data_IF_346150083658
#
_entry.id   IF_346150083658
#
_cell.length_a   1.000
_cell.length_b   1.000
_cell.length_c   1.000
_cell.angle_alpha   90.00
_cell.angle_beta   90.00
_cell.angle_gamma   90.00
#
_symmetry.space_group_name_H-M   'P 1'
#
loop_
_entity.id
_entity.type
_entity.pdbx_description
1 polymer ?
#
# COMPACT_ATOMS: atom_id res chain seq x y z
N UNK A 1 -11.21 5.27 -16.91
CA UNK A 1 -11.28 4.99 -15.32
C UNK A 1 -10.66 2.96 -15.10
N UNK A 2 -9.67 2.84 -14.50
CA UNK A 2 -9.19 1.98 -13.67
C UNK A 2 -10.96 0.64 -13.39
N UNK A 3 -10.84 -0.49 -13.83
CA UNK A 3 -11.77 -1.24 -13.66
C UNK A 3 -11.82 -2.23 -12.18
N UNK A 4 -10.32 -2.23 -11.96
CA UNK A 4 -10.41 -3.12 -10.54
C UNK A 4 -9.49 -2.50 -9.80
N UNK A 5 -9.22 -2.85 -8.45
CA UNK A 5 -7.95 -2.24 -7.86
C UNK A 5 -7.58 -3.41 -6.91
N UNK A 6 -5.88 -3.21 -6.70
CA UNK A 6 -5.71 -4.36 -5.76
C UNK A 6 -4.94 -3.55 -4.18
N UNK A 7 -5.06 -3.91 -3.25
CA UNK A 7 -4.74 -3.23 -2.37
C UNK A 7 -3.58 -4.19 -1.34
N UNK A 8 -2.72 -3.84 -1.87
CA UNK A 8 -1.70 -4.75 -1.09
C UNK A 8 -1.23 -4.54 0.63
N UNK A 9 -2.27 -5.63 1.41
CA UNK A 9 -2.09 -5.62 2.97
C UNK A 9 -0.93 -6.48 3.42
N UNK A 10 0.12 -7.06 2.88
CA UNK A 10 1.16 -8.04 3.73
C UNK A 10 1.89 -7.29 4.26
N UNK A 11 2.30 -6.37 4.43
CA UNK A 11 3.41 -5.63 5.34
C UNK A 11 3.39 -5.97 6.80
N UNK A 12 3.83 -5.79 7.81
CA UNK A 12 4.15 -6.04 8.70
C UNK A 12 4.47 -4.84 9.93
N UNK A 13 5.03 -3.83 9.22
CA UNK A 13 5.19 -2.01 9.89
C UNK A 13 6.05 -1.95 10.85
N UNK A 14 6.93 -2.89 11.31
CA UNK A 14 7.67 -3.12 12.55
C UNK A 14 8.23 -1.63 12.87
N UNK A 15 8.58 -0.57 12.38
CA UNK A 15 8.92 1.07 13.15
C UNK A 15 7.83 1.55 13.78
N UNK A 16 6.79 1.24 13.99
CA UNK A 16 5.26 1.84 14.36
C UNK A 16 5.08 0.62 16.01
N UNK A 17 6.22 0.18 16.61
CA UNK A 17 6.16 -0.42 17.48
C UNK A 17 5.74 0.42 19.02
N UNK A 18 5.04 -0.45 19.49
CA UNK A 18 4.70 -1.11 20.43
C UNK A 18 2.88 -0.63 19.50
N UNK A 19 2.06 -0.31 18.81
CA UNK A 19 0.99 -0.62 18.40
C UNK A 19 1.15 -1.14 17.33
N UNK A 20 2.33 -1.71 16.49
CA UNK A 20 2.22 -2.38 15.36
C UNK A 20 2.71 -3.69 15.84
N UNK A 21 2.02 -5.08 15.58
CA UNK A 21 2.33 -6.20 16.01
C UNK A 21 2.06 -7.17 14.64
N UNK A 22 2.75 -8.27 14.86
CA UNK A 22 2.62 -9.22 13.65
C UNK A 22 1.08 -9.14 13.40
N UNK A 23 0.61 -9.73 14.69
CA UNK A 23 -0.96 -10.16 14.36
C UNK A 23 -1.67 -8.93 14.17
N UNK A 24 -1.48 -7.71 14.43
CA UNK A 24 -2.11 -5.91 14.28
C UNK A 24 -0.46 -5.07 13.44
N UNK A 25 -0.73 -5.68 12.00
CA UNK A 25 0.42 -4.66 11.18
C UNK A 25 0.11 -3.37 11.35
N UNK A 26 0.67 -2.18 10.73
CA UNK A 26 0.13 -1.18 10.74
C UNK A 26 -1.06 -0.48 9.91
N UNK A 27 -1.39 -1.54 9.01
CA UNK A 27 -2.70 -1.23 7.89
C UNK A 27 -3.93 -0.51 9.07
N UNK A 28 -4.14 -1.90 10.49
CA UNK A 28 -4.99 -1.83 10.53
C UNK A 28 -4.84 -0.58 11.67
N UNK A 29 -3.79 -0.12 12.08
CA UNK A 29 -3.95 1.62 13.12
C UNK A 29 -4.67 2.34 12.34
N UNK A 30 -6.00 2.56 13.81
CA UNK A 30 -6.52 4.47 13.28
C UNK A 30 -5.62 5.51 13.55
N UNK A 31 -5.75 6.83 13.18
CA UNK A 31 -4.95 7.93 12.70
C UNK A 31 -6.35 9.09 13.29
N UNK A 32 -7.05 8.31 14.25
CA UNK A 32 -7.85 9.24 14.59
C UNK A 32 -9.97 9.08 13.89
N UNK A 33 -10.31 9.35 13.91
CA UNK A 33 -12.03 8.88 13.78
C UNK A 33 -12.64 7.32 13.68
N UNK A 34 -11.85 6.95 14.40
CA UNK A 34 -11.78 5.25 13.97
C UNK A 34 -11.89 4.35 12.88
N UNK A 35 -11.37 5.04 11.95
CA UNK A 35 -11.09 4.65 10.62
C UNK A 35 -9.44 3.84 10.71
N UNK A 36 -9.44 2.86 10.06
CA UNK A 36 -8.05 2.53 10.18
C UNK A 36 -7.10 2.47 8.66
N UNK A 37 -5.84 2.73 8.67
CA UNK A 37 -5.28 2.91 7.15
C UNK A 37 -5.88 1.79 6.13
N UNK A 38 -5.87 0.69 6.46
CA UNK A 38 -6.57 -0.33 5.19
C UNK A 38 -7.73 0.30 4.96
N UNK A 39 -9.09 0.47 6.17
CA UNK A 39 -10.34 1.19 5.51
C UNK A 39 -10.07 2.56 4.80
N UNK A 40 -9.15 3.19 5.13
CA UNK A 40 -9.01 4.56 4.15
C UNK A 40 -8.39 4.41 2.96
N UNK A 41 -7.80 3.04 3.00
CA UNK A 41 -7.64 2.32 1.04
C UNK A 41 -8.96 1.90 0.55
N UNK A 42 -9.48 1.09 1.21
CA UNK A 42 -10.76 0.79 0.47
C UNK A 42 -11.70 1.76 -0.05
N UNK A 43 -11.87 3.00 0.86
CA UNK A 43 -12.40 4.27 0.68
C UNK A 43 -11.87 4.80 -0.72
N UNK A 44 -10.59 4.68 -0.45
CA UNK A 44 -10.19 5.41 -1.73
C UNK A 44 -10.69 5.08 -2.94
N UNK A 45 -10.15 3.38 -3.06
CA UNK A 45 -11.19 2.33 -4.00
C UNK A 45 -12.38 2.82 -4.78
N UNK A 46 -13.35 2.97 -3.27
CA UNK A 46 -14.55 3.40 -3.64
C UNK A 46 -14.84 4.89 -4.15
N UNK A 47 -14.06 5.31 -3.95
CA UNK A 47 -14.25 7.15 -4.56
C UNK A 47 -14.03 7.00 -5.90
N UNK A 48 -12.83 6.16 -6.55
CA UNK A 48 -12.70 5.46 -7.81
C UNK A 48 -14.17 5.09 -8.76
N UNK A 49 -14.92 4.71 -8.26
CA UNK A 49 -16.54 4.54 -9.06
C UNK A 49 -16.35 3.34 -9.44
N UNK A 50 -15.05 2.28 -9.42
CA UNK A 50 -14.59 1.50 -10.17
C UNK A 50 -15.64 0.36 -10.84
N UNK A 51 -16.09 -0.41 -11.72
CA UNK A 51 -16.88 -1.10 -12.11
C UNK A 51 -16.83 -2.91 -11.91
N UNK A 52 -15.69 -3.01 -11.75
CA UNK A 52 -14.77 -4.36 -11.39
C UNK A 52 -14.62 -4.31 -10.06
N UNK A 53 -13.56 -5.09 -9.88
CA UNK A 53 -13.83 -5.78 -8.24
C UNK A 53 -12.28 -5.35 -7.27
N UNK A 54 -12.61 -5.28 -6.11
CA UNK A 54 -11.66 -4.65 -4.98
C UNK A 54 -11.12 -6.08 -4.47
N UNK A 55 -9.90 -6.05 -4.89
CA UNK A 55 -8.99 -6.90 -3.92
C UNK A 55 -7.84 -6.47 -2.67
N UNK A 56 -8.15 -7.29 -1.85
CA UNK A 56 -7.23 -7.20 -0.73
C UNK A 56 -6.59 -8.42 -0.78
N UNK A 57 -5.25 -8.02 -1.32
CA UNK A 57 -4.02 -9.22 -1.41
C UNK A 57 -3.15 -9.12 -0.13
N UNK A 58 -3.60 -10.30 0.78
CA UNK A 58 -3.38 -10.42 2.00
C UNK A 58 -2.28 -11.54 2.54
N UNK A 59 -2.13 -11.49 3.79
CA UNK A 59 -1.24 -12.60 4.68
C UNK A 59 -2.25 -13.67 5.41
N UNK A 60 -1.88 -15.61 4.76
CA UNK A 60 -3.33 -15.86 5.39
C UNK A 60 -3.60 -15.73 6.87
N UNK A 61 -2.93 -15.57 7.66
CA UNK A 61 -2.99 -15.08 9.43
C UNK A 61 -3.76 -13.98 9.63
N UNK A 62 -3.91 -12.82 8.28
CA UNK A 62 -4.31 -11.58 8.63
C UNK A 62 -5.90 -11.10 7.49
N UNK A 63 -6.06 -12.28 7.23
CA UNK A 63 -7.31 -12.52 6.03
C UNK A 63 -8.88 -11.98 7.42
N UNK A 64 -9.28 -13.10 8.84
CA UNK A 64 -10.06 -12.84 9.45
C UNK A 64 -10.06 -10.84 9.68
N UNK A 65 -9.03 -10.25 9.91
CA UNK A 65 -8.83 -9.43 10.33
C UNK A 65 -8.97 -8.13 9.38
N UNK A 66 -8.70 -8.45 7.98
CA UNK A 66 -8.73 -7.76 7.04
C UNK A 66 -10.50 -7.88 6.68
N UNK A 67 -10.76 -8.60 6.72
CA UNK A 67 -12.52 -9.09 6.42
C UNK A 67 -12.94 -8.64 7.36
N UNK A 68 -13.17 -8.30 8.81
CA UNK A 68 -13.47 -7.48 9.79
C UNK A 68 -13.65 -6.11 9.92
N UNK A 69 -12.34 -5.73 9.35
CA UNK A 69 -12.54 -4.24 9.06
C UNK A 69 -13.20 -3.80 7.86
N UNK A 70 -12.90 -4.59 6.68
CA UNK A 70 -13.70 -4.63 5.44
C UNK A 70 -15.79 -4.53 5.84
N UNK A 71 -15.36 -5.37 6.53
CA UNK A 71 -17.56 -5.03 7.39
C UNK A 71 -17.70 -4.19 8.00
N UNK A 72 -17.01 -3.82 9.06
CA UNK A 72 -16.74 -2.49 10.05
C UNK A 72 -17.26 -1.50 9.11
N UNK A 73 -15.95 -1.18 8.07
CA UNK A 73 -16.21 -0.23 6.89
C UNK A 73 -17.71 -0.10 6.68
N UNK A 74 -18.11 -1.70 5.94
CA UNK A 74 -19.81 -1.27 5.31
C UNK A 74 -20.64 -1.20 5.67
N UNK A 75 -20.63 -1.07 7.33
CA UNK A 75 -21.99 -0.86 8.25
C UNK A 75 -21.70 0.64 8.68
N UNK A 76 -20.87 1.50 8.10
CA UNK A 76 -20.32 2.74 8.46
C UNK A 76 -20.25 4.17 7.11
N UNK A 77 -20.84 3.31 5.64
CA UNK A 77 -20.57 3.97 4.45
C UNK A 77 -22.36 3.84 4.02
N UNK A 78 -22.60 4.87 2.82
CA UNK A 78 -23.73 4.74 2.31
C UNK A 78 -23.99 3.36 1.53
N UNK A 79 -25.52 3.22 1.52
CA UNK A 79 -25.85 1.53 1.08
C UNK A 79 -25.36 0.98 -0.47
N UNK A 80 -24.84 1.93 -1.06
CA UNK A 80 -24.44 1.56 -2.67
C UNK A 80 -22.89 1.20 -2.63
N UNK A 81 -21.81 2.16 -1.68
CA UNK A 81 -20.94 1.33 -0.72
C UNK A 81 -20.60 0.23 -0.17
N UNK A 82 -22.22 0.00 0.73
CA UNK A 82 -21.80 -0.89 1.58
C UNK A 82 -22.21 -1.96 0.57
N UNK A 83 -23.01 -2.22 -0.81
CA UNK A 83 -23.64 -2.85 -1.33
C UNK A 83 -21.81 -3.43 -2.02
N UNK A 84 -21.08 -2.57 -2.82
CA UNK A 84 -19.64 -2.82 -3.38
C UNK A 84 -19.14 -3.26 -2.83
N UNK A 85 -18.94 -2.99 -1.21
CA UNK A 85 -17.81 -3.84 -0.31
C UNK A 85 -18.28 -5.41 0.09
N UNK A 86 -19.72 -5.46 0.00
CA UNK A 86 -20.36 -6.56 0.28
C UNK A 86 -20.19 -7.78 -0.80
N UNK A 87 -20.00 -7.20 -1.94
CA UNK A 87 -20.63 -7.89 -3.68
C UNK A 87 -18.95 -7.88 -4.55
N UNK A 88 -18.29 -7.05 -4.37
CA UNK A 88 -16.98 -6.72 -5.23
C UNK A 88 -15.94 -6.57 -4.09
N UNK A 89 -15.86 -6.81 -3.00
CA UNK A 89 -14.49 -6.94 -2.35
C UNK A 89 -14.48 -8.08 -2.31
N UNK A 90 -12.74 -8.93 -2.65
CA UNK A 90 -12.52 -10.00 -2.27
C UNK A 90 -11.11 -9.76 -1.79
N UNK A 91 -11.00 -10.75 -0.76
CA UNK A 91 -9.38 -10.90 0.21
C UNK A 91 -9.11 -12.40 -0.43
N UNK A 92 -7.59 -11.65 -1.06
CA UNK A 92 -7.16 -12.64 -1.44
C UNK A 92 -5.73 -12.99 -0.21
N UNK A 93 -5.80 -14.06 0.40
CA UNK A 93 -4.92 -14.78 1.53
C UNK A 93 -4.02 -15.72 0.64
N UNK A 94 -2.70 -14.31 0.67
CA UNK A 94 -1.06 -15.46 0.03
C UNK A 94 -0.52 -16.80 0.85
N UNK A 95 -0.49 -17.74 0.76
CA UNK A 95 0.10 -18.71 1.28
C UNK A 95 0.83 -18.55 2.09
N UNK A 96 2.03 -18.07 1.65
CA UNK A 96 3.20 -17.70 1.63
C UNK A 96 3.89 -16.12 1.13
N UNK A 97 4.45 -14.79 2.14
CA UNK A 97 4.67 -13.95 1.74
C UNK A 97 5.85 -14.17 0.82
N UNK A 98 5.82 -13.18 -0.79
CA UNK A 98 6.58 -13.45 -1.80
C UNK A 98 6.30 -12.04 -2.60
N UNK A 99 6.54 -11.17 -1.44
CA UNK A 99 6.58 -9.80 -2.06
C UNK A 99 5.46 -8.98 -3.14
N UNK A 100 5.74 -8.05 -3.70
CA UNK A 100 4.46 -7.57 -4.04
C UNK A 100 4.20 -7.98 -5.58
N UNK A 101 5.39 -8.82 -6.25
CA UNK A 101 4.75 -9.43 -7.44
C UNK A 101 3.93 -10.15 -7.73
N UNK A 102 3.97 -11.51 -6.98
CA UNK A 102 3.27 -12.31 -6.59
C UNK A 102 1.80 -12.43 -6.35
N UNK A 103 1.38 -11.56 -5.32
CA UNK A 103 0.09 -11.54 -5.54
C UNK A 103 -0.67 -10.37 -6.43
N UNK A 104 0.08 -9.50 -7.17
CA UNK A 104 -0.40 -8.55 -7.85
C UNK A 104 -0.63 -9.25 -9.10
N UNK A 105 0.35 -10.34 -9.60
CA UNK A 105 0.09 -11.08 -10.56
C UNK A 105 -0.97 -12.48 -10.92
N UNK A 106 -0.99 -13.05 -9.61
CA UNK A 106 -2.31 -13.61 -8.82
C UNK A 106 -3.53 -12.91 -9.35
N UNK A 107 -3.92 -11.88 -8.54
CA UNK A 107 -4.96 -11.21 -8.55
C UNK A 107 -5.42 -11.05 -10.12
N UNK A 108 -4.25 -10.73 -11.13
CA UNK A 108 -5.15 -10.07 -12.34
C UNK A 108 -5.35 -11.67 -13.01
N UNK A 109 -4.63 -12.95 -12.77
CA UNK A 109 -5.26 -14.04 -13.22
C UNK A 109 -6.29 -14.57 -12.49
N UNK A 110 -6.61 -14.19 -11.79
CA UNK A 110 -7.72 -14.74 -10.73
C UNK A 110 -9.22 -13.57 -11.25
N UNK A 111 -8.73 -12.79 -11.72
CA UNK A 111 -10.03 -11.42 -12.34
C UNK A 111 -10.47 -11.65 -13.21
N UNK A 112 -9.31 -12.32 -14.94
CA UNK A 112 -10.17 -12.74 -15.75
C UNK A 112 -10.74 -14.19 -15.68
N UNK A 113 -9.94 -14.80 -14.43
CA UNK A 113 -10.50 -16.12 -14.53
C UNK A 113 -12.23 -16.06 -14.06
N UNK A 114 -12.20 -15.12 -12.86
CA UNK A 114 -13.64 -15.06 -12.11
C UNK A 114 -14.53 -14.02 -13.74
N UNK A 115 -13.52 -12.96 -14.47
CA UNK A 115 -14.83 -12.08 -15.41
C UNK A 115 -14.14 -12.03 -16.55
N UNK A 116 -14.63 -13.36 -17.16
CA UNK A 116 -13.50 -14.21 -18.68
C UNK A 116 -13.46 -12.66 -19.96
N UNK A 117 -14.88 -12.36 -19.68
CA UNK A 117 -15.08 -11.27 -20.87
C UNK A 117 -14.48 -9.84 -21.00
N UNK A 118 -14.27 -9.56 -19.58
CA UNK A 118 -13.70 -8.32 -19.46
C UNK A 118 -12.22 -8.15 -19.61
N UNK A 119 -11.94 -6.98 -20.31
CA UNK A 119 -10.49 -6.53 -20.13
C UNK A 119 -10.38 -6.03 -18.81
N UNK A 120 -9.08 -6.10 -18.00
CA UNK A 120 -8.93 -5.78 -16.90
C UNK A 120 -7.60 -4.66 -16.92
N UNK A 121 -7.82 -3.11 -16.50
CA UNK A 121 -7.25 -2.76 -16.50
C UNK A 121 -7.35 -1.91 -14.96
N UNK A 122 -5.98 -2.43 -13.84
CA UNK A 122 -5.91 -2.55 -13.02
C UNK A 122 -5.00 -1.26 -11.83
N UNK A 123 -5.44 -1.02 -10.84
CA UNK A 123 -4.77 -0.26 -9.60
C UNK A 123 -4.68 -0.38 -8.44
N UNK A 124 -2.93 -0.61 -8.46
CA UNK A 124 -2.20 -0.96 -7.17
C UNK A 124 -2.55 0.17 -6.76
N UNK A 125 -2.96 -0.12 -5.42
CA UNK A 125 -2.71 0.62 -4.11
C UNK A 125 -2.27 -0.03 -2.90
N UNK A 126 -1.40 0.60 -1.57
CA UNK A 126 -0.96 -0.15 -0.75
C UNK A 126 -1.83 0.58 0.27
N UNK A 127 -2.38 -0.37 1.36
CA UNK A 127 -3.06 -0.01 2.36
C UNK A 127 -2.57 0.60 3.40
N UNK A 128 -1.59 1.08 3.50
CA UNK A 128 -1.04 1.77 4.70
C UNK A 128 -0.73 3.55 4.25
N UNK A 129 -0.85 3.51 3.02
CA UNK A 129 -0.51 4.95 3.14
C UNK A 129 -1.76 6.09 3.74
N UNK A 130 -1.20 7.27 3.34
CA UNK A 130 -2.08 8.60 3.97
C UNK A 130 -1.81 9.66 2.34
N UNK A 131 -3.12 9.99 1.77
CA UNK A 131 -3.17 10.46 -0.05
C UNK A 131 -4.28 11.32 0.63
N UNK A 132 -4.21 12.26 0.37
CA UNK A 132 -4.91 13.62 0.60
C UNK A 132 -4.87 14.97 -0.31
N UNK A 133 -5.93 16.07 -0.90
CA UNK A 133 -7.13 15.16 -0.47
C UNK A 133 -7.56 13.99 -1.84
N UNK A 134 -8.41 13.35 -1.66
CA UNK A 134 -8.96 12.08 -2.23
C UNK A 134 -9.46 12.65 -3.84
N UNK A 135 -10.47 14.03 -3.96
CA UNK A 135 -11.09 14.92 -5.64
C UNK A 135 -9.67 14.48 -6.13
N UNK A 136 -8.04 14.99 -5.71
CA UNK A 136 -6.81 14.96 -6.43
C UNK A 136 -6.52 13.56 -6.94
N UNK A 137 -6.36 12.37 -6.15
CA UNK A 137 -6.38 11.19 -6.57
C UNK A 137 -7.09 10.65 -7.30
N UNK A 138 -8.14 10.70 -7.13
CA UNK A 138 -8.83 10.14 -8.53
C UNK A 138 -9.18 11.03 -9.30
N UNK A 139 -8.59 12.78 -9.81
CA UNK A 139 -7.83 13.15 -11.01
C UNK A 139 -6.74 12.54 -11.83
N UNK A 140 -5.97 12.40 -10.56
CA UNK A 140 -4.54 11.64 -10.98
C UNK A 140 -4.75 10.18 -11.26
N UNK A 141 -5.23 9.45 -10.91
CA UNK A 141 -5.95 8.36 -11.28
C UNK A 141 -6.66 8.12 -12.75
N UNK A 142 -7.55 8.76 -13.12
CA UNK A 142 -7.85 9.06 -14.52
C UNK A 142 -7.14 9.71 -15.79
N UNK A 143 -5.58 10.19 -15.15
CA UNK A 143 -4.47 10.74 -16.16
C UNK A 143 -3.47 9.21 -15.94
N UNK A 144 -3.62 8.54 -15.23
CA UNK A 144 -2.95 7.00 -15.03
C UNK A 144 -3.53 6.27 -16.01
N UNK A 145 -4.69 5.70 -15.92
CA UNK A 145 -5.58 5.24 -16.74
C UNK A 145 -5.47 5.28 -18.05
N UNK A 146 -5.89 6.66 -18.41
CA UNK A 146 -5.40 7.09 -20.25
C UNK A 146 -3.71 6.42 -20.04
N UNK A 147 -2.46 6.55 -19.69
CA UNK A 147 -1.59 6.51 -20.04
C UNK A 147 -1.40 4.82 -19.74
N UNK A 148 -2.50 4.09 -18.68
CA UNK A 148 -2.11 2.48 -18.78
C UNK A 148 -3.04 2.19 -19.66
N UNK A 149 -4.12 2.42 -20.75
CA UNK A 149 -4.98 2.21 -21.24
C UNK A 149 -3.93 1.90 -22.73
N UNK A 150 -2.59 2.26 -23.04
CA UNK A 150 -1.14 2.37 -23.61
C UNK A 150 -0.26 1.53 -23.95
N UNK A 151 -1.03 0.29 -23.04
CA UNK A 151 0.04 -0.71 -22.52
C UNK A 151 1.40 0.51 -22.49
N UNK A 152 1.41 0.98 -20.86
CA UNK A 152 2.21 1.05 -20.19
C UNK A 152 1.88 0.86 -18.78
N UNK A 153 3.31 0.58 -18.02
CA UNK A 153 3.67 0.59 -16.73
C UNK A 153 3.67 1.76 -15.97
N UNK A 154 2.84 2.39 -15.49
CA UNK A 154 2.64 3.83 -14.49
C UNK A 154 2.72 3.81 -13.35
N UNK A 155 3.55 4.54 -13.06
CA UNK A 155 3.99 5.20 -11.42
C UNK A 155 3.64 6.45 -11.30
N UNK A 156 2.99 6.56 -9.67
CA UNK A 156 2.80 7.94 -9.19
C UNK A 156 3.80 8.55 -8.85
N UNK A 157 4.27 9.68 -9.01
CA UNK A 157 5.63 10.13 -8.87
C UNK A 157 5.21 11.64 -7.95
N UNK A 158 5.98 11.51 -6.56
CA UNK A 158 6.18 12.02 -5.48
C UNK A 158 6.93 13.00 -5.35
N UNK A 159 6.85 14.44 -5.81
CA UNK A 159 7.48 15.64 -5.25
C UNK A 159 8.37 15.13 -4.26
N UNK A 160 9.64 14.41 -4.11
CA UNK A 160 10.40 14.63 -2.95
C UNK A 160 10.28 15.93 -1.75
N UNK A 161 10.35 16.02 -0.66
CA UNK A 161 10.50 16.84 0.35
C UNK A 161 11.69 17.09 1.25
N UNK A 162 12.89 15.73 0.86
CA UNK A 162 13.79 15.72 1.68
C UNK A 162 14.71 14.62 0.70
N UNK A 163 15.94 14.26 1.03
CA UNK A 163 17.05 13.16 0.72
C UNK A 163 16.64 12.05 1.10
N UNK A 164 15.53 11.48 0.99
CA UNK A 164 14.98 9.98 1.82
C UNK A 164 15.97 8.59 1.33
N UNK A 165 16.30 7.85 2.03
CA UNK A 165 16.56 6.82 1.60
C UNK A 165 15.87 5.55 1.59
N UNK A 166 14.51 5.41 1.77
CA UNK A 166 13.71 4.73 2.52
C UNK A 166 12.83 4.43 0.99
N UNK A 167 12.61 5.41 0.06
CA UNK A 167 11.69 5.54 -1.36
C UNK A 167 12.64 5.07 -2.34
N UNK A 168 12.33 4.39 -3.39
CA UNK A 168 12.73 4.41 -4.84
C UNK A 168 12.60 5.89 -5.06
N UNK A 169 13.41 6.13 -6.25
CA UNK A 169 13.39 7.75 -7.20
C UNK A 169 12.86 6.73 -8.64
N UNK A 170 12.43 7.97 -9.17
CA UNK A 170 12.01 8.13 -10.80
C UNK A 170 12.31 9.39 -11.01
N UNK A 171 13.15 9.12 -12.18
CA UNK A 171 14.08 10.01 -12.74
C UNK A 171 12.97 10.53 -14.33
N UNK A 172 11.96 11.25 -14.41
CA UNK A 172 11.35 11.82 -15.62
C UNK A 172 12.24 12.35 -17.04
N UNK A 173 11.86 11.64 -18.22
CA UNK A 173 12.15 11.74 -19.32
C UNK A 173 11.46 12.85 -20.12
N UNK A 174 11.10 12.54 -21.09
CA UNK A 174 10.08 13.44 -21.88
C UNK A 174 8.87 13.63 -21.58
N UNK A 175 8.29 14.89 -21.62
CA UNK A 175 6.58 14.93 -21.65
C UNK A 175 5.49 14.44 -22.75
N UNK A 176 4.52 13.62 -21.89
CA UNK A 176 3.62 13.20 -22.72
C UNK A 176 2.21 14.17 -22.56
N UNK A 177 1.94 13.91 -21.30
CA UNK A 177 0.88 15.22 -21.29
C UNK A 177 1.52 16.23 -20.13
N UNK A 178 0.93 17.28 -19.55
CA UNK A 178 1.28 18.18 -19.08
C UNK A 178 1.50 17.39 -17.24
N UNK A 179 1.14 16.04 -16.95
CA UNK A 179 0.86 15.55 -15.89
C UNK A 179 1.79 14.01 -16.19
N UNK A 180 2.10 13.69 -17.15
CA UNK A 180 2.31 12.13 -17.72
C UNK A 180 3.98 12.19 -18.41
N UNK A 181 4.94 11.67 -17.52
CA UNK A 181 6.43 11.43 -18.65
C UNK A 181 6.54 10.35 -18.59
N UNK A 182 7.73 10.26 -19.60
CA UNK A 182 8.02 8.83 -19.43
C UNK A 182 9.41 8.69 -18.81
N UNK A 183 9.08 7.29 -17.91
CA UNK A 183 10.59 7.64 -16.68
C UNK A 183 11.91 7.05 -17.60
N UNK A 184 13.03 7.82 -17.23
CA UNK A 184 14.18 7.31 -17.80
C UNK A 184 15.06 6.35 -17.16
N UNK A 185 15.24 6.23 -15.70
CA UNK A 185 15.34 5.97 -14.59
C UNK A 185 14.52 5.47 -13.66
N UNK A 186 14.58 4.20 -13.62
CA UNK A 186 14.15 3.97 -11.81
C UNK A 186 15.00 3.76 -10.90
N UNK A 187 14.89 3.79 -9.72
CA UNK A 187 16.06 3.65 -9.10
C UNK A 187 15.35 2.82 -7.19
N UNK A 188 15.53 1.84 -7.02
CA UNK A 188 14.66 1.54 -5.77
C UNK A 188 15.88 1.64 -4.69
N UNK A 189 15.19 2.47 -3.51
CA UNK A 189 16.53 2.61 -2.27
C UNK A 189 17.79 2.68 -2.11
N UNK A 190 18.14 3.95 -3.14
CA UNK A 190 19.16 4.73 -3.11
C UNK A 190 19.99 4.53 -1.88
N UNK A 191 21.44 4.43 -1.64
CA UNK A 191 22.00 5.14 -0.86
C UNK A 191 22.41 6.43 -0.43
N UNK A 192 22.35 6.77 0.82
CA UNK A 192 22.25 8.38 1.03
C UNK A 192 22.91 9.40 0.37
N UNK A 193 24.35 9.11 -0.79
CA UNK A 193 25.32 9.76 -1.44
C UNK A 193 23.90 10.38 -2.45
N UNK A 194 23.58 8.79 -3.16
CA UNK A 194 23.03 9.21 -4.52
C UNK A 194 21.37 10.10 -4.40
N UNK A 195 21.04 9.81 -3.24
CA UNK A 195 19.76 10.08 -2.56
C UNK A 195 19.85 11.82 -2.43
N UNK A 196 20.73 12.58 -1.59
CA UNK A 196 21.39 13.46 -1.63
C UNK A 196 21.23 14.34 -3.27
N UNK A 197 22.23 13.31 -4.08
CA UNK A 197 22.35 14.07 -5.28
C UNK A 197 21.46 14.11 -6.26
N UNK A 198 20.33 13.07 -5.82
CA UNK A 198 18.69 13.51 -6.42
C UNK A 198 17.85 14.20 -6.28
N UNK A 199 17.54 14.28 -5.10
CA UNK A 199 17.35 15.58 -4.56
C UNK A 199 17.85 17.09 -4.62
N UNK A 200 18.78 17.00 -4.55
CA UNK A 200 19.54 18.59 -5.01
C UNK A 200 19.38 18.82 -6.63
N UNK A 201 19.50 17.54 -7.24
CA UNK A 201 19.25 17.64 -8.96
C UNK A 201 17.86 18.43 -9.25
N UNK A 202 16.68 17.93 -8.12
CA UNK A 202 15.48 19.03 -8.71
C UNK A 202 14.61 17.75 -9.54
N UNK A 203 15.16 17.09 -10.47
CA UNK A 203 14.84 15.77 -11.70
C UNK A 203 13.94 14.70 -11.22
N UNK A 204 14.18 14.14 -10.05
CA UNK A 204 14.07 13.03 -9.53
C UNK A 204 12.63 12.87 -8.50
N UNK A 205 11.80 12.48 -8.26
CA UNK A 205 10.65 11.98 -7.76
C UNK A 205 10.15 10.84 -7.20
N UNK A 206 9.91 10.59 -5.96
CA UNK A 206 9.22 9.27 -5.04
C UNK A 206 8.89 8.75 -5.62
N UNK A 207 8.93 7.36 -6.07
CA UNK A 207 8.04 6.02 -6.40
C UNK A 207 6.90 6.16 -5.48
N UNK A 208 5.43 6.04 -4.98
CA UNK A 208 4.86 6.03 -4.12
C UNK A 208 4.05 4.64 -3.86
N UNK A 209 4.63 3.33 -4.59
CA UNK A 209 4.28 2.66 -4.84
C UNK A 209 3.02 2.29 -4.84
N UNK A 210 2.71 2.78 -5.71
CA UNK A 210 0.99 2.70 -6.89
C UNK A 210 1.78 2.28 -8.02
N UNK A 211 0.43 1.63 -8.57
CA UNK A 211 1.16 1.16 -10.05
C UNK A 211 -0.42 0.97 -10.89
N UNK A 212 -0.34 1.48 -12.09
CA UNK A 212 -1.40 1.18 -13.32
C UNK A 212 -0.97 0.63 -14.07
N UNK A 213 -1.86 -0.44 -14.99
CA UNK A 213 -1.47 -0.76 -15.39
C UNK A 213 -2.72 -1.89 -16.25
N UNK A 214 -2.53 -2.40 -17.69
CA UNK A 214 -4.15 -3.52 -18.30
C UNK A 214 -3.81 -4.91 -17.79
N UNK A 215 -4.16 -5.81 -16.97
CA UNK A 215 -3.68 -6.97 -17.09
C UNK A 215 -2.94 -7.96 -18.09
N UNK A 216 -3.24 -7.51 -19.42
CA UNK A 216 -2.50 -8.61 -20.26
C UNK A 216 -1.16 -7.62 -20.65
N UNK A 217 -1.20 -6.38 -20.69
CA UNK A 217 0.47 -5.57 -20.51
C UNK A 217 1.22 -6.10 -19.17
N UNK A 218 0.85 -6.24 -18.50
CA UNK A 218 1.59 -6.78 -17.30
C UNK A 218 2.20 -8.30 -17.48
N UNK A 219 1.31 -9.24 -17.66
CA UNK A 219 1.36 -10.47 -17.83
C UNK A 219 2.74 -10.76 -19.08
N UNK A 220 2.44 -9.62 -20.09
CA UNK A 220 3.13 -9.63 -21.46
C UNK A 220 5.12 -8.92 -21.05
N UNK A 221 5.02 -8.11 -20.03
CA UNK A 221 5.56 -7.00 -19.33
C UNK A 221 6.94 -8.46 -18.87
N UNK A 222 6.43 -9.18 -18.08
CA UNK A 222 6.63 -10.07 -16.72
C UNK A 222 7.20 -10.99 -16.97
N UNK A 223 6.65 -11.56 -18.41
CA UNK A 223 7.38 -12.45 -19.63
C UNK A 223 8.65 -11.98 -20.05
N UNK A 224 8.95 -10.96 -20.00
CA UNK A 224 9.84 -10.43 -20.74
C UNK A 224 11.15 -10.07 -19.16
N UNK A 225 10.54 -9.43 -18.54
CA UNK A 225 11.60 -9.11 -17.33
C UNK A 225 12.16 -10.30 -16.36
N UNK A 226 10.62 -10.76 -16.45
CA UNK A 226 11.28 -12.45 -15.37
C UNK A 226 10.03 -13.26 -15.61
N UNK A 227 10.76 -14.09 -16.87
CA UNK A 227 9.99 -15.23 -17.02
C UNK A 227 9.97 -16.69 -16.19
N UNK A 228 10.85 -16.51 -15.40
CA UNK A 228 10.96 -17.14 -13.89
C UNK A 228 9.50 -17.50 -13.34
N UNK A 229 9.26 -15.72 -13.12
CA UNK A 229 7.75 -15.65 -12.33
C UNK A 229 6.59 -15.75 -13.45
N UNK A 230 6.65 -15.34 -14.24
CA UNK A 230 5.45 -15.72 -15.55
C UNK A 230 5.17 -17.12 -15.80
N UNK A 231 6.82 -17.82 -15.82
CA UNK A 231 6.51 -19.60 -15.63
C UNK A 231 6.22 -19.86 -14.32
N UNK A 232 5.49 -19.70 -13.48
CA UNK A 232 5.50 -19.82 -12.36
C UNK A 232 4.03 -19.86 -12.12
N UNK A 233 3.07 -18.68 -12.91
CA UNK A 233 1.82 -18.71 -12.88
C UNK A 233 1.47 -19.47 -14.22
N UNK A 234 2.14 -20.00 -15.04
CA UNK A 234 1.51 -20.33 -16.12
C UNK A 234 -0.16 -21.81 -15.65
N UNK A 235 0.23 -22.49 -14.60
CA UNK A 235 -1.02 -23.38 -13.57
C UNK A 235 -2.46 -22.49 -13.36
N UNK A 236 -1.93 -21.23 -13.02
CA UNK A 236 -3.16 -20.26 -12.38
C UNK A 236 -3.71 -19.79 -13.85
N UNK A 237 -3.28 -19.51 -14.91
CA UNK A 237 -3.45 -19.02 -16.41
C UNK A 237 -4.50 -19.91 -17.20
N UNK A 238 -4.27 -20.86 -16.65
CA UNK A 238 -5.01 -22.31 -17.60
C UNK A 238 -5.70 -23.38 -16.61
N UNK A 239 -5.90 -22.84 -15.49
CA UNK A 239 -6.47 -23.34 -13.95
C UNK A 239 -8.08 -23.27 -14.24
N UNK A 240 -8.44 -23.38 -13.28
CA UNK A 240 -9.55 -23.06 -12.74
C UNK A 240 -9.86 -21.89 -11.71
N UNK A 241 -10.55 -21.39 -12.05
CA UNK A 241 -11.59 -20.15 -10.97
C UNK A 241 -11.59 -20.49 -9.81
N UNK A 242 -10.90 -20.13 -8.98
CA UNK A 242 -11.26 -20.76 -7.01
C UNK A 242 -12.27 -20.43 -7.01
N UNK A 243 -12.75 -20.97 -5.82
CA UNK A 243 -14.12 -20.91 -4.87
C UNK A 243 -14.45 -19.67 -4.22
N UNK A 244 -14.77 -18.84 -4.14
CA UNK A 244 -14.95 -17.68 -2.92
C UNK A 244 -15.98 -18.31 -2.09
N UNK A 245 -15.51 -18.16 -0.90
CA UNK A 245 -16.22 -18.25 0.74
C UNK A 245 -16.81 -16.87 1.16
N UNK A 246 -17.11 -16.28 2.13
CA UNK A 246 -17.38 -15.63 3.04
C UNK A 246 -17.24 -15.55 4.00
N UNK A 247 -16.88 -14.85 5.12
CA UNK A 247 -16.37 -14.42 6.24
C UNK A 247 -16.62 -12.82 6.40
N UNK A 248 -17.87 -12.89 7.77
CA UNK A 248 -18.04 -11.74 7.85
C UNK A 248 -19.24 -10.86 6.64
N UNK A 249 -19.57 -11.36 6.10
CA UNK A 249 -19.92 -10.90 4.70
C UNK A 249 -19.38 -10.99 3.76
N UNK A 250 -17.71 -11.18 3.84
CA UNK A 250 -16.79 -10.62 2.62
C UNK A 250 -16.30 -11.39 2.08
N UNK A 251 -16.12 -11.71 0.63
CA UNK A 251 -15.62 -13.14 -0.09
C UNK A 251 -14.07 -12.91 0.34
N UNK A 252 -13.54 -14.21 0.61
CA UNK A 252 -12.52 -14.38 0.42
C UNK A 252 -12.30 -15.58 -0.41
N UNK A 253 -10.41 -16.29 -0.67
CA UNK A 253 -10.24 -17.17 -1.06
C UNK A 253 -8.71 -17.30 -0.20
N UNK A 254 -8.78 -18.40 0.29
CA UNK A 254 -7.70 -19.58 1.43
C UNK A 254 -7.07 -20.23 0.77
N UNK A 255 -7.76 -20.92 -0.29
CA UNK A 255 -7.41 -22.26 -0.32
C UNK A 255 -7.55 -22.78 -2.05
N UNK A 256 -7.16 -22.52 -2.56
CA UNK A 256 -6.46 -22.35 -4.66
C UNK A 256 -5.32 -23.36 -4.86
N UNK A 257 -5.57 -24.46 -5.35
CA UNK A 257 -4.73 -25.34 -5.62
C UNK A 257 -3.90 -24.62 -6.96
N UNK A 258 -3.73 -23.85 -7.65
CA UNK A 258 -2.79 -23.29 -8.77
C UNK A 258 -2.24 -22.58 -8.13
N UNK A 259 -2.75 -21.56 -7.03
CA UNK A 259 -2.26 -20.20 -6.06
C UNK A 259 -1.14 -21.19 -5.47
N UNK A 260 -1.07 -22.04 -4.88
CA UNK A 260 -0.17 -22.60 -4.17
C UNK A 260 0.93 -23.32 -5.13
N UNK A 261 0.49 -23.65 -6.07
CA UNK A 261 1.28 -24.12 -6.70
C UNK A 261 2.51 -23.21 -7.21
N UNK A 262 1.69 -22.10 -8.14
CA UNK A 262 2.96 -20.87 -8.30
C UNK A 262 3.59 -20.58 -7.20
N UNK A 263 2.97 -20.31 -5.75
CA UNK A 263 3.71 -19.96 -5.26
C UNK A 263 5.01 -20.44 -4.40
N UNK A 264 4.80 -21.88 -4.76
CA UNK A 264 6.18 -23.22 -4.73
C UNK A 264 6.88 -22.73 -5.35
N UNK A 265 7.28 -22.01 -6.70
CA UNK A 265 8.01 -21.76 -7.73
C UNK A 265 8.44 -20.45 -8.04
N UNK A 266 7.46 -19.74 -8.13
CA UNK A 266 7.51 -18.22 -7.29
C UNK A 266 8.89 -18.02 -7.17
N UNK A 267 9.84 -16.88 -7.21
CA UNK A 267 11.03 -16.35 -6.68
C UNK A 267 9.71 -15.18 -5.95
N UNK A 268 11.09 -14.92 -4.88
CA UNK A 268 10.33 -13.67 -3.85
C UNK A 268 10.69 -12.39 -4.14
N UNK A 269 9.91 -11.45 -5.11
CA UNK A 269 10.66 -10.48 -5.89
C UNK A 269 9.36 -8.87 -5.27
N UNK A 270 10.07 -7.94 -5.39
CA UNK A 270 8.96 -7.21 -5.61
C UNK A 270 8.75 -6.58 -6.70
N UNK A 271 7.44 -5.80 -7.05
CA UNK A 271 7.01 -5.44 -8.72
C UNK A 271 8.24 -4.09 -9.05
N UNK A 272 8.85 -3.05 -7.89
CA UNK A 272 9.64 -2.38 -8.35
C UNK A 272 11.26 -3.10 -9.34
N UNK A 273 11.72 -4.02 -8.72
CA UNK A 273 12.83 -4.74 -9.30
C UNK A 273 12.49 -5.75 -10.41
N UNK A 274 10.94 -6.34 -10.77
CA UNK A 274 10.69 -7.39 -11.20
C UNK A 274 10.23 -6.41 -12.71
N UNK A 275 9.41 -5.28 -12.84
CA UNK A 275 9.28 -4.55 -13.82
C UNK A 275 9.57 -2.75 -13.67
N UNK A 276 9.35 -2.27 -12.68
CA UNK A 276 9.61 -0.82 -13.00
C UNK A 276 11.21 -0.56 -13.39
N UNK A 277 12.02 -1.06 -12.34
CA UNK A 277 13.66 -1.23 -12.61
C UNK A 277 13.82 -1.70 -14.24
N UNK A 278 13.02 -2.44 -15.05
CA UNK A 278 13.62 -3.27 -16.24
C UNK A 278 13.04 -2.69 -17.62
N UNK A 279 11.92 -2.24 -17.41
CA UNK A 279 10.62 -2.01 -18.40
C UNK A 279 11.00 -0.96 -19.19
N UNK A 280 11.06 -0.72 -20.54
CA UNK A 280 11.13 0.46 -21.31
C UNK A 280 9.69 1.20 -21.48
N UNK A 281 8.84 0.24 -20.84
CA UNK A 281 7.53 1.30 -21.39
C UNK A 281 6.90 1.51 -19.82
N UNK A 282 7.38 2.11 -19.44
CA UNK A 282 6.87 3.03 -17.98
C UNK A 282 6.81 4.12 -18.21
N UNK A 283 5.40 4.71 -17.29
CA UNK A 283 5.07 6.01 -17.06
C UNK A 283 5.50 6.59 -16.23
N UNK A 284 5.26 8.12 -15.59
CA UNK A 284 5.05 8.69 -14.33
C UNK A 284 4.35 10.01 -14.81
N UNK A 285 2.93 9.63 -13.50
CA UNK A 285 2.60 10.90 -13.75
C UNK A 285 2.48 11.63 -12.01
N UNK A 286 2.79 13.14 -12.51
CA UNK A 286 3.06 13.87 -11.26
C UNK A 286 1.64 13.45 -10.53
N UNK A 287 1.93 13.24 -9.30
CA UNK A 287 0.65 13.57 -8.30
C UNK A 287 0.69 15.37 -7.87
N UNK A 288 -0.94 15.15 -7.51
CA UNK A 288 -1.33 16.68 -7.20
C UNK A 288 -2.33 16.70 -5.77
N UNK A 289 -1.96 15.05 -5.49
CA UNK A 289 -2.35 15.02 -3.71
C UNK A 289 -0.90 15.13 -2.99
N UNK A 290 -1.32 15.11 -1.64
CA UNK A 290 -0.20 14.74 -0.58
C UNK A 290 -0.28 13.39 0.04
N UNK A 291 1.37 13.04 -0.08
CA UNK A 291 1.79 11.58 0.20
C UNK A 291 2.41 11.45 1.01
N UNK A 292 2.12 10.47 1.94
CA UNK A 292 2.79 9.88 3.20
C UNK A 292 2.89 8.25 3.47
N UNK A 293 3.83 7.87 3.61
CA UNK A 293 3.89 6.05 3.89
C UNK A 293 3.95 6.04 5.10
N UNK A 294 3.36 6.76 5.79
CA UNK A 294 3.32 6.80 7.58
C UNK A 294 4.88 6.03 8.36
N UNK A 295 5.48 5.71 7.70
CA UNK A 295 6.70 4.88 7.69
C UNK A 295 7.38 4.81 8.99
N UNK A 296 7.12 5.87 9.83
CA UNK A 296 7.42 6.26 11.30
C UNK A 296 6.73 6.91 12.89
N UNK A 297 7.07 6.89 13.83
CA UNK A 297 6.11 7.80 14.38
C UNK A 297 6.04 9.15 14.23
N UNK A 298 7.61 9.92 14.27
CA UNK A 298 7.32 11.22 13.23
C UNK A 298 6.34 11.47 12.58
N UNK A 299 6.23 11.28 11.64
CA UNK A 299 5.33 10.21 10.83
C UNK A 299 4.08 10.55 10.88
N UNK A 300 3.54 9.33 11.87
CA UNK A 300 2.32 8.82 12.01
C UNK A 300 1.88 10.13 13.27
N UNK A 301 2.59 11.04 14.15
CA UNK A 301 2.07 11.63 14.95
C UNK A 301 1.76 13.11 14.39
N UNK A 302 2.08 13.67 12.53
CA UNK A 302 1.90 14.35 11.78
C UNK A 302 0.25 14.61 11.46
N UNK A 303 -0.77 12.84 11.59
CA UNK A 303 -1.91 12.71 11.08
C UNK A 303 -2.71 12.16 12.34
N UNK A 304 -2.28 11.17 12.94
CA UNK A 304 -2.69 10.81 14.41
C UNK A 304 -3.46 12.01 14.99
N UNK A 305 -5.33 11.57 15.59
CA UNK A 305 -5.68 12.64 16.43
C UNK A 305 -4.83 11.79 17.74
N UNK A 306 -4.02 12.18 18.61
CA UNK A 306 -2.84 11.77 20.08
C UNK A 306 -3.42 12.83 20.97
N UNK A 307 -2.95 12.24 21.60
CA UNK A 307 -3.57 13.36 23.15
C UNK A 307 -4.89 12.74 23.88
N UNK A 308 -5.90 11.78 23.31
CA UNK A 308 -6.85 11.61 23.69
C UNK A 308 -6.76 11.12 25.24
N UNK A 309 -5.71 10.51 25.74
CA UNK A 309 -5.57 9.75 27.01
C UNK A 309 -5.00 10.83 28.11
N UNK A 310 -3.91 11.88 27.81
CA UNK A 310 -4.02 12.95 28.39
C UNK A 310 -4.81 13.69 29.26
N UNK A 311 -4.30 12.83 30.26
CA UNK A 311 -5.63 13.68 31.73
C UNK A 311 -4.81 14.98 32.78
N UNK A 312 -3.57 15.07 32.55
CA UNK A 312 -2.98 16.03 33.26
C UNK A 312 -1.27 17.01 31.97
N UNK A 313 -1.38 18.05 32.50
CA UNK A 313 -0.33 18.27 31.74
C UNK A 313 0.45 19.54 32.59
N UNK A 314 1.77 19.69 32.84
CA UNK A 314 2.36 20.90 33.84
C UNK A 314 3.70 20.97 32.97
N UNK A 315 3.50 22.32 32.42
CA UNK A 315 5.04 23.06 31.66
C UNK A 315 5.48 21.64 30.84
N UNK A 316 4.34 21.38 30.01
CA UNK A 316 4.34 20.26 29.04
C UNK A 316 4.40 21.20 27.53
N UNK A 317 5.56 20.52 26.17
CA UNK A 317 4.79 21.40 24.93
C UNK A 317 5.36 20.36 24.05
N UNK A 318 4.28 20.05 22.73
CA UNK A 318 5.24 19.76 21.96
C UNK A 318 5.18 18.04 21.84
N UNK A 319 4.19 17.78 22.79
CA UNK A 319 4.60 16.29 22.39
C UNK A 319 3.23 15.79 22.08
N UNK A 320 2.99 14.38 21.60
CA UNK A 320 2.62 13.74 21.02
C UNK A 320 2.07 12.24 21.89
N UNK A 321 0.96 12.03 22.33
CA UNK A 321 0.69 10.73 23.46
C UNK A 321 -0.06 10.00 22.01
N UNK A 322 -0.03 8.58 22.21
CA UNK A 322 -0.96 7.56 21.58
C UNK A 322 -0.59 6.32 22.69
N UNK A 323 -2.12 6.32 23.31
CA UNK A 323 -2.14 5.57 24.46
C UNK A 323 -3.30 4.66 24.68
N UNK A 324 -3.31 3.73 25.18
CA UNK A 324 -4.45 2.77 25.65
C UNK A 324 -5.07 3.13 27.60
N UNK A 325 -4.19 3.89 28.00
CA UNK A 325 -3.56 4.18 29.64
C UNK A 325 -3.81 5.95 29.39
N UNK A 326 -4.57 6.60 30.75
CA UNK A 326 -4.15 7.68 31.09
C UNK A 326 -2.90 8.04 31.55
N UNK A 327 -2.35 9.87 30.52
CA UNK A 327 -0.95 9.64 31.08
C UNK A 327 -0.94 11.16 31.19
N UNK A 328 -0.36 11.70 32.29
CA UNK A 328 -0.30 13.00 33.02
C UNK A 328 1.40 13.17 32.01
N UNK A 329 1.88 14.39 31.67
CA UNK A 329 3.05 15.07 31.78
C UNK A 329 3.35 16.20 32.71
N UNK A 330 4.25 15.73 32.40
CA UNK A 330 5.05 16.92 33.99
C UNK A 330 6.31 17.53 33.27
N UNK A 331 7.05 18.93 32.35
CA UNK A 331 7.92 19.26 32.78
C UNK A 331 8.65 18.60 31.40
N UNK A 332 8.45 18.17 30.38
CA UNK A 332 9.04 17.48 29.25
C UNK A 332 8.34 18.32 28.01
N UNK A 333 9.42 18.12 26.89
CA UNK A 333 9.24 18.66 25.55
C UNK A 333 9.55 17.90 24.30
N UNK A 334 8.52 17.90 23.35
CA UNK A 334 9.18 17.46 21.80
C UNK A 334 9.12 15.79 22.21
N UNK A 335 8.51 15.27 22.88
CA UNK A 335 8.47 13.81 23.25
C UNK A 335 7.15 13.02 21.86
N UNK A 336 7.35 12.15 22.11
CA UNK A 336 6.27 11.31 21.08
C UNK A 336 6.59 10.02 22.68
N UNK A 337 5.28 9.36 23.08
CA UNK A 337 5.15 8.70 24.11
C UNK A 337 4.28 7.71 23.02
N UNK A 338 4.26 6.30 23.74
CA UNK A 338 3.25 5.58 23.02
C UNK A 338 3.20 4.22 23.89
N UNK A 339 2.23 4.08 24.05
CA UNK A 339 1.61 3.15 25.32
C UNK A 339 0.31 2.19 25.08
N UNK A 340 1.08 1.15 24.12
CA UNK A 340 0.21 0.53 23.35
C UNK A 340 0.29 -1.15 23.88
N UNK A 341 -0.86 -1.94 24.29
CA UNK A 341 -0.57 -3.81 24.55
C UNK A 341 0.12 -3.75 25.48
N UNK A 342 0.24 -2.88 26.46
CA UNK A 342 0.98 -3.45 27.73
C UNK A 342 2.54 -3.19 27.68
N UNK A 343 2.98 -2.02 27.12
CA UNK A 343 4.46 -1.59 26.24
C UNK A 343 4.29 0.13 26.10
N UNK A 344 5.14 0.31 26.62
CA UNK A 344 5.69 2.02 25.93
C UNK A 344 7.27 2.07 25.71
N UNK A 345 6.95 3.01 24.52
CA UNK A 345 8.01 3.58 24.20
C UNK A 345 7.93 5.31 24.42
N UNK A 346 8.83 5.52 24.54
CA UNK A 346 9.41 7.18 25.21
C UNK A 346 10.62 7.29 24.23
N UNK A 347 9.95 8.69 22.69
CA UNK A 347 11.09 9.07 22.26
C UNK A 347 11.35 11.05 22.11
N UNK A 348 12.03 11.35 21.75
CA UNK A 348 12.19 12.76 21.52
C UNK A 348 11.89 12.26 19.89
N UNK A 349 11.36 13.44 19.31
CA UNK A 349 10.70 13.98 18.37
C UNK A 349 11.70 13.94 17.10
N UNK A 350 11.93 13.54 15.94
CA UNK A 350 12.72 13.44 15.09
C UNK A 350 14.40 12.01 15.19
N UNK A 351 13.53 11.58 16.28
CA UNK A 351 14.15 9.95 16.91
C UNK A 351 13.72 8.81 16.25
N UNK A 352 12.73 8.86 15.48
CA UNK A 352 12.10 7.01 15.30
C UNK A 352 13.03 6.54 14.28
N UNK A 353 14.00 6.71 13.77
CA UNK A 353 14.94 5.61 13.05
C UNK A 353 15.94 4.87 13.97
N UNK A 354 15.66 5.21 15.40
CA UNK A 354 16.32 4.32 16.62
C UNK A 354 15.76 3.33 16.66
N UNK A 355 14.16 3.57 16.95
CA UNK A 355 13.01 2.38 16.88
C UNK A 355 13.29 1.18 16.60
N UNK A 356 13.61 1.11 15.31
CA UNK A 356 14.22 -0.54 14.59
C UNK A 356 15.20 -1.28 15.98
N UNK A 357 16.16 -0.46 16.26
CA UNK A 357 17.29 -0.83 16.99
C UNK A 357 17.32 -1.38 18.67
N UNK A 358 15.86 -0.42 18.95
CA UNK A 358 15.37 -0.63 19.98
C UNK A 358 14.34 -2.16 20.28
N UNK A 359 13.78 -2.46 19.00
CA UNK A 359 12.82 -2.97 18.49
C UNK A 359 13.85 -4.96 18.71
N UNK A 360 14.86 -4.29 17.98
CA UNK A 360 15.71 -5.72 17.79
C UNK A 360 16.66 -5.93 19.37
N UNK A 361 16.82 -5.48 20.06
CA UNK A 361 17.45 -5.35 21.19
C UNK A 361 16.41 -5.61 22.36
N UNK A 362 15.49 -5.96 22.21
CA UNK A 362 13.95 -6.85 23.18
C UNK A 362 13.53 -7.69 22.74
N UNK A 363 13.82 -8.31 21.02
CA UNK A 363 13.69 -9.74 20.88
C UNK A 363 14.99 -10.59 20.77
#
# INVERSE_FOLDING_TARGET
MFTDVIILAGGFGERLWPASRPDNPKQFLSLGNNISLLQNSILRALALKIEGKIIIATRKDLLESCAKKAYELSCKVPDAEKQKIQEDLIILAEPEPKHTTAPIILSCHMLELLVPQKEHSVLVLTSDHIIKPVENFVTDCEEAYKAAATDKFVCFAIPPTEASTGYGYIKTGNSITPKTYKIDTFKEKPDQKTANEYFASGKYFWNSGMFGFTSQFLKSELKKCEPEVSQAFECVSTGKAPELSKIHDIFYISQWQEMEEAYKKTPKIAIDNAIAEKTKNAYAVSTSFNWDDVGSWDAFSKFAEGNENVIAKAESENCFVYSDIPVALCDVQDLIVVIKNGKALIMKKGSSNLVRDVVKSIN
#
